data_IF_118491307759
#
_entry.id   IF_118491307759
#
_cell.length_a   1.000
_cell.length_b   1.000
_cell.length_c   1.000
_cell.angle_alpha   90.00
_cell.angle_beta   90.00
_cell.angle_gamma   90.00
#
_symmetry.space_group_name_H-M   'P 1'
#
loop_
_entity.id
_entity.type
_entity.pdbx_description
1 polymer ?
#
# COMPACT_ATOMS: atom_id res chain seq x y z
N UNK A 1 15.18 16.95 5.82
CA UNK A 1 14.31 15.98 6.59
C UNK A 1 14.18 14.76 5.18
N UNK A 2 14.58 13.58 5.50
CA UNK A 2 14.42 12.34 4.67
C UNK A 2 13.28 11.72 4.33
N UNK A 3 13.20 11.40 3.08
CA UNK A 3 11.65 10.96 2.97
C UNK A 3 10.99 10.17 4.15
N UNK A 4 11.89 9.60 4.79
CA UNK A 4 11.35 8.62 5.38
C UNK A 4 10.32 9.44 7.28
N UNK A 5 11.09 10.60 6.90
CA UNK A 5 10.49 11.72 7.82
C UNK A 5 8.94 12.10 7.75
N UNK A 6 8.95 12.42 6.35
CA UNK A 6 7.59 12.73 6.11
C UNK A 6 6.44 11.97 5.59
N UNK A 7 7.38 10.48 5.68
CA UNK A 7 6.04 9.60 5.94
C UNK A 7 5.78 9.06 7.27
N UNK A 8 6.59 9.24 8.37
CA UNK A 8 6.49 9.63 9.60
C UNK A 8 5.27 10.19 10.43
N UNK A 9 5.24 11.33 9.72
CA UNK A 9 4.85 12.65 10.01
C UNK A 9 2.87 12.32 9.28
N UNK A 10 3.07 11.94 8.13
CA UNK A 10 2.28 10.85 7.85
C UNK A 10 1.15 9.67 8.32
N UNK A 11 1.89 8.93 8.81
CA UNK A 11 1.66 7.86 8.80
C UNK A 11 0.71 7.85 10.28
N UNK A 12 1.34 9.21 11.39
CA UNK A 12 0.52 9.79 12.46
C UNK A 12 -0.16 10.48 12.03
N UNK A 13 -0.67 11.01 10.97
CA UNK A 13 -1.47 12.08 10.89
C UNK A 13 -3.02 10.72 10.06
N UNK A 14 -2.34 9.69 9.38
CA UNK A 14 -3.54 9.03 9.08
C UNK A 14 -4.46 7.59 10.35
N UNK A 15 -3.25 7.38 10.68
CA UNK A 15 -3.40 6.11 11.63
C UNK A 15 -2.76 6.34 12.71
N UNK A 16 -2.64 7.29 13.97
CA UNK A 16 -2.89 7.48 15.17
C UNK A 16 -1.51 6.73 15.42
N UNK A 17 -0.85 6.06 14.62
CA UNK A 17 0.66 5.42 15.44
C UNK A 17 2.23 5.55 14.26
N UNK A 18 2.86 5.38 15.34
CA UNK A 18 4.62 5.95 15.09
C UNK A 18 5.11 4.50 14.13
N UNK A 19 4.36 3.14 14.51
CA UNK A 19 4.87 2.17 13.91
C UNK A 19 4.70 2.11 12.28
N UNK A 20 5.19 1.89 11.50
CA UNK A 20 4.89 2.33 10.03
C UNK A 20 4.64 0.71 9.29
N UNK A 21 6.69 0.19 9.64
CA UNK A 21 6.58 -1.24 9.26
C UNK A 21 7.53 -1.77 10.24
N UNK A 22 7.98 -2.99 10.52
CA UNK A 22 8.99 -3.93 11.51
C UNK A 22 10.36 -3.84 11.01
N UNK A 23 10.81 -3.22 10.12
CA UNK A 23 12.10 -2.69 9.46
C UNK A 23 12.04 -2.17 8.35
N UNK A 24 13.33 -0.97 7.93
CA UNK A 24 13.64 -0.50 6.59
C UNK A 24 14.95 -1.20 6.28
N UNK A 25 15.24 -2.31 6.58
CA UNK A 25 16.12 -2.78 6.01
C UNK A 25 15.27 -4.27 5.68
N UNK A 26 15.05 -4.27 4.28
CA UNK A 26 14.67 -5.01 3.12
C UNK A 26 15.07 -4.86 1.58
N UNK A 27 15.33 -5.69 1.05
CA UNK A 27 15.54 -6.09 -0.18
C UNK A 27 14.21 -5.07 -1.28
N UNK A 28 14.85 -4.60 -2.20
CA UNK A 28 13.92 -3.79 -2.95
C UNK A 28 13.00 -3.28 -2.23
N UNK A 29 12.90 -2.28 -0.86
CA UNK A 29 12.31 -0.97 -0.50
C UNK A 29 12.13 -0.28 -1.23
N UNK A 30 10.66 0.00 -1.26
CA UNK A 30 10.35 1.42 -1.87
C UNK A 30 9.32 2.01 -1.08
N UNK A 31 9.60 3.40 -1.65
CA UNK A 31 8.66 4.30 -0.62
C UNK A 31 7.76 4.79 -1.77
N UNK A 32 6.88 5.16 -1.71
CA UNK A 32 6.01 6.49 -3.01
C UNK A 32 5.38 7.68 -1.74
N UNK A 33 5.90 9.10 -2.36
CA UNK A 33 4.96 9.65 -1.47
C UNK A 33 3.71 10.22 -3.01
N UNK A 34 2.67 10.50 -2.46
CA UNK A 34 1.97 11.58 -3.22
C UNK A 34 1.98 12.88 -2.73
N UNK A 35 1.92 13.59 -3.73
CA UNK A 35 2.50 15.32 -3.30
C UNK A 35 1.45 16.34 -3.84
N UNK A 36 0.16 16.89 -3.49
CA UNK A 36 -0.29 17.81 -3.84
C UNK A 36 0.55 18.95 -5.05
N UNK A 37 -0.32 19.04 -5.61
CA UNK A 37 0.22 20.17 -6.86
C UNK A 37 0.21 21.33 -5.97
N UNK A 38 -0.90 21.96 -5.87
CA UNK A 38 -0.98 22.78 -4.69
C UNK A 38 -0.27 22.95 -3.40
N UNK A 39 0.37 23.74 -3.07
CA UNK A 39 1.55 23.72 -1.93
C UNK A 39 2.56 22.80 -1.90
N UNK A 40 2.57 21.70 -2.78
CA UNK A 40 3.72 20.66 -2.37
C UNK A 40 3.39 19.79 -1.01
N UNK A 41 2.32 20.06 -0.57
CA UNK A 41 1.72 19.30 0.89
C UNK A 41 2.05 17.57 0.19
N UNK A 42 2.61 16.83 1.55
CA UNK A 42 2.68 15.32 0.83
C UNK A 42 1.60 14.94 1.73
N UNK A 43 0.55 14.29 0.70
CA UNK A 43 -1.18 13.84 1.12
C UNK A 43 -1.29 12.42 1.22
N UNK A 44 -0.08 11.25 0.71
CA UNK A 44 -0.32 10.01 0.52
C UNK A 44 0.75 9.39 0.32
N UNK A 45 0.95 8.26 0.55
CA UNK A 45 2.47 7.38 1.11
C UNK A 45 1.61 5.92 0.45
N UNK A 46 2.93 4.83 0.06
CA UNK A 46 2.90 3.52 -0.10
C UNK A 46 4.25 2.91 0.11
N UNK A 47 4.31 2.40 0.72
CA UNK A 47 5.41 1.62 1.46
C UNK A 47 5.38 0.18 0.50
N UNK A 48 6.70 -0.67 -0.36
CA UNK A 48 6.57 -2.00 -0.53
C UNK A 48 8.02 -2.46 -0.30
N UNK A 49 7.99 -3.95 -0.56
CA UNK A 49 9.30 -4.58 -0.07
C UNK A 49 9.14 -5.66 -0.78
N UNK A 50 10.65 -6.86 -0.92
CA UNK A 50 10.33 -8.16 -1.36
C UNK A 50 9.91 -9.12 -0.62
N UNK A 51 8.95 -10.05 -0.97
CA UNK A 51 8.81 -11.08 0.25
C UNK A 51 8.88 -12.52 -0.37
N UNK A 52 8.81 -12.29 -1.55
CA UNK A 52 9.61 -13.76 -1.86
C UNK A 52 10.34 -13.37 -3.66
N UNK A 53 11.31 -14.40 -4.21
CA UNK A 53 11.07 -14.47 -5.34
C UNK A 53 10.47 -13.53 -6.79
N UNK A 54 9.19 -14.17 -6.41
CA UNK A 54 8.20 -13.65 -7.32
C UNK A 54 7.25 -12.55 -6.80
N UNK A 55 7.07 -12.44 -5.26
CA UNK A 55 6.31 -11.88 -4.33
C UNK A 55 7.12 -10.67 -4.54
N UNK A 56 6.14 -9.05 -4.65
CA UNK A 56 6.07 -8.17 -3.89
C UNK A 56 4.86 -7.40 -2.82
N UNK A 57 5.53 -7.23 -1.75
CA UNK A 57 4.54 -6.74 -0.88
C UNK A 57 4.47 -5.20 -0.68
N UNK A 58 3.06 -4.84 -0.62
CA UNK A 58 2.67 -3.34 -0.41
C UNK A 58 2.61 -3.48 1.05
N UNK A 59 2.94 -3.59 1.66
CA UNK A 59 3.57 -3.31 3.12
C UNK A 59 2.40 -2.46 4.38
N UNK A 60 2.72 -1.15 3.84
CA UNK A 60 1.93 0.03 4.30
C UNK A 60 1.48 0.68 3.35
N UNK A 61 0.29 1.28 3.35
CA UNK A 61 0.18 3.32 2.33
C UNK A 61 -1.75 3.53 3.02
N UNK A 62 -1.83 5.02 2.80
CA UNK A 62 -2.40 5.49 3.28
C UNK A 62 -2.73 6.54 2.35
N UNK A 63 -4.07 7.35 2.65
CA UNK A 63 -4.10 9.34 2.17
C UNK A 63 -4.63 9.33 3.35
N UNK A 64 -4.46 11.09 2.89
CA UNK A 64 -4.71 11.66 4.35
C UNK A 64 -6.08 11.96 4.02
N UNK A 65 -7.35 12.69 5.12
CA UNK A 65 -8.34 12.01 5.33
C UNK A 65 -9.30 13.65 3.96
N UNK A 66 -8.72 14.37 3.84
CA UNK A 66 -9.01 15.27 2.99
C UNK A 66 -8.75 15.16 1.55
N UNK A 67 -7.88 14.25 1.20
CA UNK A 67 -7.49 13.85 0.31
C UNK A 67 -8.10 12.45 -0.50
N UNK A 68 -8.85 11.98 0.24
CA UNK A 68 -9.52 10.40 -0.09
C UNK A 68 -10.61 10.64 -1.20
N UNK A 69 -10.44 9.79 -2.21
CA UNK A 69 -11.65 9.64 -3.19
C UNK A 69 -11.88 10.55 -4.25
N UNK A 70 -9.96 10.74 -4.39
CA UNK A 70 -9.98 11.51 -5.51
C UNK A 70 -8.96 10.95 -6.61
N UNK A 71 -8.66 9.35 -6.53
CA UNK A 71 -7.99 8.32 -7.26
C UNK A 71 -6.62 8.32 -6.13
N UNK A 72 -6.04 9.23 -5.59
CA UNK A 72 -4.84 9.25 -5.25
C UNK A 72 -4.38 7.37 -4.36
N UNK A 73 -4.93 6.46 -3.66
CA UNK A 73 -4.62 5.39 -3.10
C UNK A 73 -4.43 4.67 -4.44
N UNK A 74 -5.21 4.64 -5.62
CA UNK A 74 -5.21 3.66 -6.92
C UNK A 74 -4.00 4.32 -7.64
N UNK A 75 -3.65 5.54 -7.64
CA UNK A 75 -2.43 5.60 -8.54
C UNK A 75 -1.21 5.10 -7.49
N UNK A 76 -0.91 5.63 -6.62
CA UNK A 76 -0.23 4.85 -5.59
C UNK A 76 -0.17 3.19 -5.45
N UNK A 77 -0.66 2.62 -5.84
CA UNK A 77 -1.00 1.50 -5.93
C UNK A 77 -0.19 1.08 -7.22
N UNK A 78 -1.06 1.39 -8.76
CA UNK A 78 -0.12 1.29 -9.56
C UNK A 78 1.09 1.46 -9.80
N UNK A 79 1.69 2.81 -9.73
CA UNK A 79 2.95 2.92 -9.30
C UNK A 79 4.02 2.38 -8.60
N UNK A 80 3.72 1.63 -7.68
CA UNK A 80 4.11 0.62 -6.57
C UNK A 80 4.12 -0.57 -7.71
N UNK A 81 2.99 -0.90 -7.93
CA UNK A 81 3.05 -2.41 -8.96
C UNK A 81 3.92 -2.68 -10.35
N UNK A 82 3.44 -1.55 -10.83
CA UNK A 82 4.06 -0.88 -12.01
C UNK A 82 5.70 -0.87 -12.06
N UNK A 83 6.68 -0.40 -10.74
CA UNK A 83 7.76 -0.44 -10.29
C UNK A 83 8.17 -1.72 -10.12
N UNK A 84 7.72 -3.03 -9.20
CA UNK A 84 7.71 -4.22 -8.82
C UNK A 84 7.37 -4.89 -10.14
N UNK A 85 6.55 -5.11 -11.29
CA UNK A 85 6.43 -5.50 -12.52
C UNK A 85 8.18 -5.21 -13.39
N UNK A 86 8.54 -4.44 -13.10
CA UNK A 86 9.61 -3.56 -13.72
C UNK A 86 10.87 -4.24 -13.36
N UNK A 87 10.61 -5.08 -11.92
CA UNK A 87 12.06 -5.91 -11.29
C UNK A 87 11.83 -6.69 -11.59
N UNK A 88 10.53 -7.84 -11.93
CA UNK A 88 10.74 -9.14 -12.08
C UNK A 88 9.98 -9.45 -11.27
N UNK A 89 9.15 -8.99 -10.94
CA UNK A 89 8.17 -9.42 -9.66
C UNK A 89 6.61 -9.66 -10.89
N UNK A 90 6.44 -11.45 -10.64
CA UNK A 90 5.30 -11.73 -11.11
C UNK A 90 4.13 -11.38 -10.15
N UNK A 91 3.59 -11.63 -9.00
CA UNK A 91 2.94 -11.04 -8.25
C UNK A 91 3.07 -9.81 -7.51
N UNK A 92 1.81 -9.78 -7.36
CA UNK A 92 1.63 -8.22 -5.87
C UNK A 92 1.00 -8.42 -5.18
N UNK A 93 0.80 -7.90 -4.02
CA UNK A 93 0.20 -8.40 -2.80
C UNK A 93 0.17 -7.58 -1.38
N UNK A 94 -1.19 -7.19 -1.12
CA UNK A 94 -1.03 -6.28 0.31
C UNK A 94 -2.25 -7.60 1.31
N UNK A 95 -1.83 -6.76 2.28
CA UNK A 95 -2.92 -7.30 3.94
C UNK A 95 -3.82 -6.43 4.05
N UNK A 96 -5.07 -6.10 4.16
CA UNK A 96 -5.26 -5.36 5.06
C UNK A 96 -6.67 -5.98 6.47
N UNK A 97 -7.56 -5.40 6.65
CA UNK A 97 -8.64 -5.34 7.91
C UNK A 97 -9.50 -4.44 7.45
N UNK A 98 -10.43 -5.56 6.56
CA UNK A 98 -11.77 -5.09 6.03
C UNK A 98 -12.54 -3.75 6.94
N UNK A 99 -13.29 -4.49 8.43
CA UNK A 99 -13.34 -3.48 9.22
C UNK A 99 -13.12 -1.62 9.40
N UNK A 100 -11.39 -2.38 9.51
CA UNK A 100 -10.95 -0.73 9.81
C UNK A 100 -10.41 -0.40 8.63
N UNK A 101 -10.07 -0.63 7.58
CA UNK A 101 -9.22 -0.13 6.14
C UNK A 101 -10.76 -0.48 5.19
N UNK A 102 -11.90 -0.62 5.19
CA UNK A 102 -12.99 -0.82 4.12
C UNK A 102 -12.34 -0.50 2.87
N UNK A 103 -11.82 0.68 2.43
CA UNK A 103 -11.60 1.54 1.57
C UNK A 103 -10.21 0.55 0.64
N UNK A 104 -9.26 -0.04 1.46
CA UNK A 104 -8.71 -1.00 0.61
C UNK A 104 -9.01 -2.50 0.31
N UNK A 105 -10.16 -2.81 1.40
CA UNK A 105 -10.85 -4.38 0.56
C UNK A 105 -11.80 -3.92 -0.59
N UNK A 106 -12.44 -2.74 -1.12
CA UNK A 106 -13.01 -1.94 -2.06
C UNK A 106 -11.80 -1.98 -3.06
N UNK A 107 -10.89 -0.91 -2.94
CA UNK A 107 -10.07 -0.76 -3.53
C UNK A 107 -9.10 -2.08 -4.38
N UNK A 108 -8.92 -2.75 -3.77
CA UNK A 108 -8.38 -4.13 -3.91
C UNK A 108 -9.32 -5.07 -5.01
N UNK A 109 -10.73 -5.58 -4.88
CA UNK A 109 -11.86 -5.72 -5.43
C UNK A 109 -11.71 -5.14 -6.62
N UNK A 110 -12.04 -3.89 -6.92
CA UNK A 110 -11.93 -2.82 -8.29
C UNK A 110 -10.76 -3.16 -8.81
N UNK A 111 -9.72 -3.51 -8.43
CA UNK A 111 -8.05 -3.23 -9.26
C UNK A 111 -8.13 -4.88 -9.63
N UNK A 112 -9.10 -5.60 -9.24
CA UNK A 112 -9.19 -7.20 -9.49
C UNK A 112 -8.21 -8.06 -8.95
N UNK A 113 -8.07 -7.94 -7.67
CA UNK A 113 -7.36 -8.56 -6.81
C UNK A 113 -8.36 -9.79 -6.08
N UNK A 114 -7.75 -10.61 -5.74
CA UNK A 114 -8.47 -12.00 -5.19
C UNK A 114 -7.99 -12.08 -3.77
N UNK A 115 -8.95 -12.53 -2.92
CA UNK A 115 -8.47 -12.57 -1.42
C UNK A 115 -8.42 -14.15 -1.54
N UNK A 116 -6.86 -14.18 -1.46
CA UNK A 116 -6.18 -15.63 -0.97
C UNK A 116 -5.84 -16.07 -0.27
N UNK A 117 -6.36 -15.66 1.54
CA UNK A 117 -5.92 -15.93 2.62
C UNK A 117 -7.10 -15.30 3.64
N UNK A 118 -7.31 -15.96 4.41
CA UNK A 118 -8.14 -14.97 5.55
C UNK A 118 -7.64 -15.26 6.90
N UNK A 119 -7.93 -14.85 7.94
CA UNK A 119 -7.48 -15.23 9.42
C UNK A 119 -7.71 -14.13 10.00
N UNK A 120 -8.76 -14.54 11.64
CA UNK A 120 -9.06 -13.66 12.45
C UNK A 120 -7.64 -13.33 13.22
N UNK A 121 -7.27 -12.27 13.52
CA UNK A 121 -6.74 -11.21 14.18
C UNK A 121 -7.18 -11.26 15.45
N UNK A 122 -6.85 -11.30 16.88
CA UNK A 122 -7.58 -11.13 18.05
C UNK A 122 -6.71 -9.28 18.56
N UNK A 123 -5.62 -9.41 18.11
CA UNK A 123 -4.82 -7.70 18.10
C UNK A 123 -5.40 -6.83 17.85
N UNK A 124 -6.59 -7.21 16.61
CA UNK A 124 -6.93 -6.31 15.52
C UNK A 124 -8.36 -6.15 15.72
N UNK A 125 -8.90 -6.87 16.56
CA UNK A 125 -10.25 -7.49 16.68
C UNK A 125 -10.87 -8.05 15.27
N UNK A 126 -10.41 -8.28 14.09
CA UNK A 126 -10.87 -8.00 12.97
C UNK A 126 -10.48 -9.36 11.84
N UNK A 127 -10.76 -9.52 10.93
CA UNK A 127 -10.30 -10.35 10.14
C UNK A 127 -9.15 -10.05 8.92
N UNK A 128 -7.73 -10.65 9.31
CA UNK A 128 -6.45 -10.11 7.79
C UNK A 128 -7.41 -10.74 6.82
N UNK A 129 -7.15 -10.24 5.94
CA UNK A 129 -7.29 -10.68 4.52
C UNK A 129 -6.45 -10.35 3.41
N UNK A 130 -5.76 -11.43 3.00
CA UNK A 130 -4.40 -11.51 1.99
C UNK A 130 -4.95 -11.23 0.55
N UNK A 131 -5.13 -9.99 0.18
CA UNK A 131 -5.06 -9.58 -1.48
C UNK A 131 -3.72 -9.89 -2.32
N UNK A 132 -3.78 -10.45 -3.76
CA UNK A 132 -2.97 -11.00 -4.42
C UNK A 132 -3.63 -10.76 -5.82
N UNK A 133 -2.58 -10.50 -6.58
CA UNK A 133 -2.86 -10.59 -8.00
C UNK A 133 -1.59 -11.00 -9.03
N UNK A 134 -1.72 -11.32 -9.93
CA UNK A 134 -1.16 -11.54 -11.22
C UNK A 134 -0.62 -9.88 -11.60
N UNK A 135 0.84 -9.48 -11.76
CA UNK A 135 0.99 -7.86 -12.19
C UNK A 135 0.78 -8.22 -13.47
N UNK A 136 0.96 -9.50 -14.18
CA UNK A 136 0.42 -8.78 -16.38
C UNK A 136 -1.12 -8.86 -15.96
N UNK A 137 -1.70 -9.17 -15.01
CA UNK A 137 -3.05 -8.74 -15.34
C UNK A 137 -4.16 -7.65 -14.86
N UNK A 138 -2.78 -6.59 -13.93
CA UNK A 138 -2.89 -5.70 -13.32
C UNK A 138 -2.77 -4.34 -14.53
N UNK A 139 -3.90 -3.47 -14.93
CA UNK A 139 -3.90 -2.37 -15.98
C UNK A 139 -3.34 -1.19 -15.28
N UNK A 140 -1.46 -1.61 -15.50
CA UNK A 140 -0.91 -0.41 -14.75
C UNK A 140 -1.39 0.70 -16.77
N UNK A 141 -1.57 1.96 -15.72
CA UNK A 141 -1.56 2.96 -17.11
C UNK A 141 0.00 3.61 -17.59
N UNK A 142 0.05 2.83 -18.87
CA UNK A 142 1.93 2.84 -19.17
C UNK A 142 1.84 4.40 -19.78
#
# INVERSE_FOLDING_TARGET
MGQVGVIRDLNRAIFDTDHIINSFDHDDLMLLLAVAEAGGAPVGFKIGYRLSAETYYSAKGGVAPGWRRQGIARLLLHDLAGRAARRGYARFAYDTFPNKHPGMTVLGLDEGFEVTRAGYSARYEDYRLRFECELEDLEVER
#
